data_IF_949860418054
#
_entry.id   IF_949860418054
#
_cell.length_a   1.000
_cell.length_b   1.000
_cell.length_c   1.000
_cell.angle_alpha   90.00
_cell.angle_beta   90.00
_cell.angle_gamma   90.00
#
_symmetry.space_group_name_H-M   'P 1'
#
loop_
_entity.id
_entity.type
_entity.pdbx_description
1 polymer ?
#
# COMPACT_ATOMS: atom_id res chain seq x y z
N UNK A 1 -59.47 -78.49 -38.18
CA UNK A 1 -59.73 -76.76 -38.24
C UNK A 1 -58.90 -76.09 -37.20
N UNK A 2 -58.45 -75.09 -38.37
CA UNK A 2 -57.36 -74.47 -37.97
C UNK A 2 -57.21 -73.79 -36.79
N UNK A 3 -55.90 -73.72 -36.01
CA UNK A 3 -55.79 -72.57 -34.80
C UNK A 3 -55.49 -70.97 -35.37
N UNK A 4 -56.09 -69.64 -34.72
CA UNK A 4 -55.86 -68.85 -34.88
C UNK A 4 -54.47 -68.39 -34.65
N UNK A 5 -54.13 -67.42 -35.85
CA UNK A 5 -52.64 -66.32 -35.55
C UNK A 5 -52.59 -65.31 -35.12
N UNK A 6 -51.56 -65.21 -33.81
CA UNK A 6 -52.02 -64.25 -33.07
C UNK A 6 -50.86 -63.06 -34.39
N UNK A 7 -51.39 -62.16 -34.49
CA UNK A 7 -50.74 -60.78 -35.55
C UNK A 7 -49.93 -59.89 -34.29
N UNK A 8 -48.68 -59.83 -34.43
CA UNK A 8 -48.11 -58.75 -33.48
C UNK A 8 -48.23 -57.27 -34.55
N UNK A 9 -48.55 -56.56 -33.57
CA UNK A 9 -48.42 -55.29 -33.96
C UNK A 9 -46.77 -54.70 -33.70
N UNK A 10 -45.97 -53.42 -34.55
CA UNK A 10 -44.94 -53.18 -34.27
C UNK A 10 -45.09 -51.65 -33.30
N UNK A 11 -44.17 -52.13 -32.25
CA UNK A 11 -44.07 -50.68 -31.54
C UNK A 11 -43.22 -49.75 -32.21
N UNK A 12 -43.81 -48.61 -32.52
CA UNK A 12 -42.97 -47.48 -32.65
C UNK A 12 -42.02 -47.14 -31.81
N UNK A 13 -40.55 -47.13 -32.08
CA UNK A 13 -39.52 -46.18 -31.32
C UNK A 13 -39.30 -44.82 -31.16
N UNK A 14 -40.51 -44.09 -30.33
CA UNK A 14 -40.51 -42.72 -30.15
C UNK A 14 -39.15 -42.18 -30.33
N UNK A 15 -38.36 -41.85 -31.39
CA UNK A 15 -37.20 -40.70 -30.38
C UNK A 15 -37.23 -39.50 -29.69
N UNK A 16 -37.26 -39.36 -28.67
CA UNK A 16 -37.06 -38.68 -27.69
C UNK A 16 -35.74 -37.55 -28.14
N UNK A 17 -35.98 -36.92 -28.88
CA UNK A 17 -34.26 -35.98 -29.44
C UNK A 17 -34.48 -34.93 -28.32
N UNK A 18 -33.77 -35.08 -26.91
CA UNK A 18 -33.43 -33.91 -25.75
C UNK A 18 -32.43 -33.04 -26.53
N UNK A 19 -32.85 -31.86 -26.69
CA UNK A 19 -31.89 -30.61 -27.09
C UNK A 19 -31.59 -29.89 -25.86
N UNK A 20 -30.15 -30.03 -25.58
CA UNK A 20 -29.79 -29.58 -24.98
C UNK A 20 -28.89 -28.46 -25.20
N UNK A 21 -30.05 -27.30 -24.71
CA UNK A 21 -29.45 -25.70 -24.69
C UNK A 21 -28.10 -25.02 -23.91
N UNK A 22 -27.01 -25.60 -24.45
CA UNK A 22 -26.00 -24.59 -23.94
C UNK A 22 -26.20 -23.35 -23.74
N UNK A 23 -26.51 -22.65 -22.60
CA UNK A 23 -26.42 -21.14 -22.80
C UNK A 23 -24.93 -21.03 -22.63
N UNK A 24 -24.67 -20.64 -23.87
CA UNK A 24 -23.39 -19.67 -23.80
C UNK A 24 -23.52 -18.11 -22.95
N UNK A 25 -23.29 -18.27 -21.55
CA UNK A 25 -23.67 -17.00 -20.93
C UNK A 25 -22.10 -16.02 -21.51
N UNK A 26 -21.87 -14.93 -22.35
CA UNK A 26 -21.02 -14.67 -23.02
C UNK A 26 -20.88 -13.60 -21.27
N UNK A 27 -19.74 -14.05 -20.76
CA UNK A 27 -19.33 -12.90 -19.43
C UNK A 27 -18.64 -11.90 -19.59
N UNK A 28 -19.25 -10.72 -20.05
CA UNK A 28 -18.69 -9.62 -20.73
C UNK A 28 -17.82 -9.17 -18.86
N UNK A 29 -16.51 -8.70 -19.62
CA UNK A 29 -16.03 -8.46 -18.51
C UNK A 29 -16.02 -7.14 -17.77
N UNK A 30 -16.56 -7.26 -16.40
CA UNK A 30 -16.77 -6.26 -15.76
C UNK A 30 -15.67 -4.77 -15.88
N UNK A 31 -16.36 -3.96 -16.18
CA UNK A 31 -14.77 -2.74 -16.30
C UNK A 31 -14.44 -2.65 -14.71
N UNK A 32 -13.14 -2.62 -14.98
CA UNK A 32 -12.53 -2.59 -13.18
C UNK A 32 -12.56 -1.45 -12.53
N UNK A 33 -12.29 -1.48 -11.05
CA UNK A 33 -12.15 -0.04 -10.33
C UNK A 33 -11.37 0.76 -10.71
N UNK A 34 -11.11 1.69 -10.34
CA UNK A 34 -9.77 2.64 -10.58
C UNK A 34 -9.17 2.27 -9.20
N UNK A 35 -7.59 2.25 -9.74
CA UNK A 35 -7.19 2.17 -8.00
C UNK A 35 -7.03 3.88 -7.30
N UNK A 36 -7.12 3.51 -6.01
CA UNK A 36 -7.26 4.65 -5.62
C UNK A 36 -5.62 4.59 -4.36
N UNK A 37 -5.15 5.25 -5.05
CA UNK A 37 -3.48 5.56 -4.56
C UNK A 37 -3.20 6.72 -3.13
N UNK A 38 -2.79 6.02 -2.21
CA UNK A 38 -1.70 7.04 -1.16
C UNK A 38 -0.76 7.40 -1.02
N UNK A 39 0.06 8.37 -0.91
CA UNK A 39 1.22 8.39 -0.66
C UNK A 39 1.00 9.05 0.99
N UNK A 40 2.11 7.75 1.56
CA UNK A 40 2.56 8.12 3.22
C UNK A 40 3.50 8.01 3.76
N UNK A 41 3.73 9.71 3.42
CA UNK A 41 5.32 10.31 3.83
C UNK A 41 6.08 10.98 5.00
N UNK A 42 6.95 10.67 5.34
CA UNK A 42 7.12 11.66 7.09
C UNK A 42 8.35 11.04 7.23
N UNK A 43 8.25 11.21 8.66
CA UNK A 43 9.58 10.79 9.54
C UNK A 43 9.30 9.92 10.72
N UNK A 44 9.66 9.48 11.91
CA UNK A 44 10.17 8.54 12.61
C UNK A 44 8.11 8.13 13.27
N UNK A 45 7.41 9.03 13.26
CA UNK A 45 5.95 8.62 13.61
C UNK A 45 5.26 8.04 12.10
N UNK A 46 5.85 8.61 11.00
CA UNK A 46 5.14 7.92 9.87
C UNK A 46 5.99 6.54 9.29
N UNK A 47 7.14 6.20 10.05
CA UNK A 47 7.91 5.13 9.45
C UNK A 47 7.50 4.11 10.60
N UNK A 48 6.90 4.28 11.32
CA UNK A 48 6.44 3.36 12.88
C UNK A 48 6.91 2.82 13.59
N UNK A 49 6.76 2.99 15.04
CA UNK A 49 8.05 2.81 16.24
C UNK A 49 7.13 1.27 17.33
N UNK A 50 5.67 1.23 16.95
CA UNK A 50 4.69 0.75 17.82
C UNK A 50 5.30 -1.13 17.27
N UNK A 51 5.63 -1.35 17.89
CA UNK A 51 5.65 -3.12 17.99
C UNK A 51 4.89 -3.91 18.14
N UNK A 52 4.84 -4.78 17.05
CA UNK A 52 3.22 -5.82 16.89
C UNK A 52 3.13 -6.40 18.12
N UNK A 53 3.92 -6.93 19.23
CA UNK A 53 3.95 -7.31 20.47
C UNK A 53 2.83 -6.55 21.20
N UNK A 54 2.88 -5.14 21.29
CA UNK A 54 2.22 -4.36 22.10
C UNK A 54 0.70 -4.07 21.34
N UNK A 55 0.68 -4.89 20.31
CA UNK A 55 -1.01 -4.24 20.09
C UNK A 55 -2.38 -4.82 20.68
N UNK A 56 -2.12 -5.97 21.31
CA UNK A 56 -3.44 -6.50 22.22
C UNK A 56 -3.27 -5.47 23.58
N UNK A 57 -2.70 -4.74 23.93
CA UNK A 57 -2.45 -3.31 24.69
C UNK A 57 -3.82 -2.37 24.76
N UNK A 58 -4.32 -2.64 23.61
CA UNK A 58 -5.47 -1.72 22.48
C UNK A 58 -6.64 -2.36 23.38
N UNK A 59 -6.59 -3.47 23.85
CA UNK A 59 -7.91 -4.31 24.77
C UNK A 59 -8.08 -3.63 26.12
N UNK A 60 -6.94 -2.82 26.46
CA UNK A 60 -6.86 -2.20 27.92
C UNK A 60 -7.68 -0.52 27.90
N UNK A 61 -8.18 -0.23 26.65
CA UNK A 61 -9.11 0.92 26.63
C UNK A 61 -10.17 0.20 25.73
N UNK A 62 -11.48 0.26 26.42
CA UNK A 62 -12.69 -0.01 25.51
C UNK A 62 -13.07 1.26 24.18
N UNK A 63 -12.72 1.82 24.44
CA UNK A 63 -11.98 3.11 22.75
C UNK A 63 -11.41 2.67 21.60
N UNK A 64 -10.81 1.32 22.18
CA UNK A 64 -9.54 1.08 20.93
C UNK A 64 -10.06 -0.17 20.39
N UNK A 65 -11.27 -0.72 20.60
CA UNK A 65 -11.54 -2.14 20.54
C UNK A 65 -12.49 -2.09 19.41
N UNK A 66 -13.06 -1.13 18.94
CA UNK A 66 -13.20 -1.07 17.48
C UNK A 66 -12.17 -0.96 16.26
N UNK A 67 -10.39 -0.63 16.98
CA UNK A 67 -9.85 -0.09 15.92
C UNK A 67 -8.89 -1.77 16.41
N UNK A 68 -8.83 -2.23 17.28
CA UNK A 68 -8.43 -3.45 17.46
C UNK A 68 -9.17 -4.87 16.73
N UNK A 69 -10.49 -4.70 16.69
CA UNK A 69 -11.17 -5.31 15.64
C UNK A 69 -10.91 -5.52 14.29
N UNK A 70 -10.62 -4.30 13.97
CA UNK A 70 -10.23 -4.28 12.49
C UNK A 70 -8.59 -4.76 12.13
N UNK A 71 -7.77 -4.81 13.02
CA UNK A 71 -6.43 -5.26 12.91
C UNK A 71 -6.10 -6.59 13.26
N UNK A 72 -7.30 -7.50 13.90
CA UNK A 72 -7.35 -8.39 13.80
C UNK A 72 -8.26 -9.41 13.10
N UNK A 73 -7.53 -10.71 12.62
CA UNK A 73 -8.61 -11.95 11.90
C UNK A 73 -9.18 -12.32 12.77
N UNK A 74 -10.58 -13.66 12.23
CA UNK A 74 -11.11 -14.16 13.24
C UNK A 74 -10.32 -15.38 14.20
N UNK A 75 -8.76 -15.68 13.68
CA UNK A 75 -8.15 -16.18 14.76
C UNK A 75 -7.45 -15.23 15.68
N UNK A 76 -8.29 -14.14 15.59
CA UNK A 76 -7.05 -13.06 16.35
C UNK A 76 -5.81 -12.55 16.12
N UNK A 77 -5.10 -13.30 15.23
CA UNK A 77 -3.83 -12.84 14.37
C UNK A 77 -3.47 -11.80 13.67
N UNK A 78 -2.64 -11.53 13.70
CA UNK A 78 -2.44 -9.96 12.77
C UNK A 78 -3.08 -10.05 11.27
N UNK A 79 -4.56 -9.19 10.89
CA UNK A 79 -4.45 -9.22 9.67
C UNK A 79 -4.12 -9.13 8.41
N UNK A 80 -4.23 -9.61 7.42
CA UNK A 80 -3.95 -9.68 6.24
C UNK A 80 -5.03 -8.83 5.15
N UNK A 81 -5.01 -7.42 4.38
CA UNK A 81 -6.03 -6.74 4.08
C UNK A 81 -6.29 -7.59 2.47
N UNK A 82 -7.02 -7.53 2.14
CA UNK A 82 -7.58 -8.01 0.82
C UNK A 82 -7.85 -7.37 -0.38
N UNK A 83 -8.16 -5.98 -0.27
CA UNK A 83 -7.60 -4.75 -1.16
C UNK A 83 -6.39 -3.88 -0.51
N UNK A 84 -5.51 -4.21 -0.08
CA UNK A 84 -4.89 -3.21 0.09
C UNK A 84 -3.74 -3.75 0.00
N UNK A 85 -2.70 -2.97 -0.80
CA UNK A 85 -1.31 -3.39 -1.18
C UNK A 85 -0.44 -2.06 -0.97
N UNK A 86 1.13 -2.16 -0.47
CA UNK A 86 1.57 -1.25 0.00
C UNK A 86 2.88 -1.58 -0.87
N UNK A 87 3.80 -0.43 -1.01
CA UNK A 87 4.64 -0.51 -1.68
C UNK A 87 5.75 0.77 -0.66
N UNK A 88 6.67 0.33 0.18
CA UNK A 88 7.76 0.90 0.83
C UNK A 88 9.07 1.34 0.74
N UNK A 89 9.86 2.36 0.52
CA UNK A 89 10.89 2.76 0.26
C UNK A 89 11.43 2.58 2.22
N UNK A 90 12.11 1.98 2.29
CA UNK A 90 12.77 3.03 3.68
C UNK A 90 14.05 1.97 3.76
N UNK A 91 15.10 1.82 5.10
CA UNK A 91 15.81 1.35 5.29
C UNK A 91 16.91 1.99 6.18
N UNK A 92 17.82 1.49 6.74
CA UNK A 92 18.98 1.92 7.30
C UNK A 92 20.06 2.74 6.82
N UNK A 93 20.12 4.36 7.25
CA UNK A 93 20.93 4.97 6.87
C UNK A 93 20.65 4.82 5.59
N UNK A 94 21.97 4.96 4.56
CA UNK A 94 21.88 4.97 2.89
C UNK A 94 21.24 3.35 2.57
N UNK A 95 21.33 2.58 2.77
CA UNK A 95 20.73 1.38 2.73
C UNK A 95 19.52 1.36 1.98
N UNK A 96 18.62 1.75 1.81
CA UNK A 96 17.43 1.99 1.50
C UNK A 96 16.90 0.82 -0.11
N UNK A 97 15.98 0.22 0.46
CA UNK A 97 14.85 -0.50 -0.55
C UNK A 97 13.79 -0.35 -0.51
N UNK A 98 13.07 -1.23 -1.18
CA UNK A 98 11.67 -1.39 -1.16
C UNK A 98 11.37 -2.43 -0.91
N UNK A 99 10.27 -2.77 0.31
CA UNK A 99 9.31 -4.18 0.38
C UNK A 99 7.94 -3.75 0.60
N UNK A 100 7.31 -4.82 -0.39
CA UNK A 100 6.02 -4.48 -1.03
C UNK A 100 5.48 -6.21 -0.68
N UNK A 101 4.05 -5.78 -0.64
CA UNK A 101 2.79 -6.86 0.03
C UNK A 101 1.56 -5.96 0.02
N UNK A 102 0.73 -7.24 0.25
CA UNK A 102 -0.33 -7.18 0.76
C UNK A 102 -0.30 -6.32 1.68
N UNK A 103 -0.90 -5.76 2.29
CA UNK A 103 -0.77 -5.05 3.22
C UNK A 103 -1.50 -5.47 4.97
N UNK A 104 -0.27 -5.51 5.91
CA UNK A 104 -0.09 -6.24 7.44
C UNK A 104 0.22 -5.62 7.80
N UNK A 105 0.64 -5.93 9.45
CA UNK A 105 1.94 -5.80 9.81
C UNK A 105 3.24 -5.79 9.42
N UNK A 106 4.33 -5.38 10.13
CA UNK A 106 5.71 -5.52 9.67
C UNK A 106 5.86 -4.11 9.08
N UNK A 107 5.30 -3.28 8.59
CA UNK A 107 5.41 -2.53 7.09
C UNK A 107 5.83 -0.84 8.34
N UNK A 108 6.14 -1.35 9.62
CA UNK A 108 6.81 -0.15 10.14
C UNK A 108 8.27 0.21 9.75
N UNK A 109 9.01 0.36 11.25
CA UNK A 109 10.61 0.76 10.84
C UNK A 109 10.45 -0.75 10.54
N UNK A 110 11.62 -0.43 9.22
CA UNK A 110 12.55 -1.99 8.76
C UNK A 110 14.04 -1.53 8.55
N UNK A 111 14.72 -1.99 9.08
CA UNK A 111 16.27 -1.56 8.90
C UNK A 111 16.51 -2.68 7.31
N UNK A 112 15.89 -3.82 7.20
CA UNK A 112 16.08 -4.27 6.04
C UNK A 112 14.80 -4.39 5.51
N UNK A 113 15.24 -3.61 4.21
CA UNK A 113 13.45 -3.01 3.44
C UNK A 113 12.44 -4.37 3.20
N UNK A 114 13.74 -5.73 2.99
CA UNK A 114 12.80 -6.58 2.40
C UNK A 114 12.58 -7.70 2.96
N UNK A 115 12.52 -7.36 4.63
CA UNK A 115 11.86 -8.30 6.15
C UNK A 115 10.88 -7.34 6.26
N UNK A 116 10.35 -8.23 7.41
CA UNK A 116 9.19 -7.74 8.37
C UNK A 116 10.15 -6.94 9.62
N UNK A 117 9.83 -5.59 9.89
CA UNK A 117 10.26 -4.74 10.73
C UNK A 117 9.84 -5.07 12.03
N UNK A 118 8.83 -6.04 12.82
CA UNK A 118 7.88 -6.63 13.65
C UNK A 118 7.26 -5.82 14.53
N UNK A 119 6.78 -4.38 13.21
CA UNK A 119 6.42 -3.21 13.63
C UNK A 119 5.46 -2.56 12.86
N UNK A 120 3.90 -1.96 13.35
CA UNK A 120 3.66 -0.82 12.38
C UNK A 120 3.83 0.88 12.34
N UNK A 121 3.41 1.27 11.76
CA UNK A 121 3.24 2.69 11.56
C UNK A 121 1.49 2.49 11.49
N UNK A 122 1.17 4.08 10.90
CA UNK A 122 -0.11 4.44 10.58
C UNK A 122 -0.68 3.90 9.35
N UNK A 123 0.92 3.40 8.35
CA UNK A 123 0.23 2.68 7.19
C UNK A 123 -1.43 1.46 7.60
N UNK A 124 -0.90 0.93 8.28
CA UNK A 124 -1.87 -0.45 8.87
C UNK A 124 -2.95 -0.17 9.11
N UNK A 125 -2.85 0.87 9.91
CA UNK A 125 -4.49 1.13 10.77
C UNK A 125 -5.19 2.11 9.79
N UNK A 126 -4.22 2.68 8.71
CA UNK A 126 -5.29 3.82 8.06
C UNK A 126 -5.66 2.79 6.88
N UNK A 127 -4.77 1.45 6.11
CA UNK A 127 -4.90 0.54 5.19
C UNK A 127 -6.64 0.15 5.28
N UNK A 128 -6.23 -0.51 6.71
CA UNK A 128 -7.31 -1.30 7.05
C UNK A 128 -8.95 -0.21 6.93
N UNK A 129 -8.74 1.08 7.72
CA UNK A 129 -10.02 1.95 7.38
C UNK A 129 -10.24 2.22 6.11
N UNK A 130 -9.52 2.49 5.18
CA UNK A 130 -9.68 3.03 4.00
C UNK A 130 -10.34 2.11 2.76
N UNK A 131 -10.33 0.48 3.54
CA UNK A 131 -10.37 -0.93 3.02
C UNK A 131 -11.70 -1.08 3.60
N UNK A 132 -12.32 -0.49 4.55
CA UNK A 132 -13.70 -0.97 5.31
C UNK A 132 -14.57 0.15 4.26
N UNK A 133 -13.76 1.94 4.08
CA UNK A 133 -14.45 2.46 3.74
C UNK A 133 -14.74 2.79 2.44
N UNK A 134 -13.78 2.06 1.06
CA UNK A 134 -14.03 1.81 0.38
C UNK A 134 -14.17 0.86 -0.93
N UNK A 135 -14.46 0.35 -1.85
CA UNK A 135 -15.06 -0.51 -2.62
C UNK A 135 -13.93 -1.15 -3.47
N UNK A 136 -12.73 0.17 -3.85
CA UNK A 136 -11.94 0.07 -4.63
C UNK A 136 -10.79 -0.65 -3.99
N UNK A 137 -10.02 -1.35 -5.04
CA UNK A 137 -8.36 -1.85 -4.58
C UNK A 137 -7.97 -0.52 -4.09
N UNK A 138 -6.73 -0.51 -3.34
CA UNK A 138 -5.94 0.40 -2.69
C UNK A 138 -4.41 -0.12 -2.76
N UNK A 139 -3.78 1.35 -3.12
CA UNK A 139 -2.06 0.94 -3.03
C UNK A 139 -2.05 2.16 -2.25
N UNK A 140 -0.80 1.94 -1.60
CA UNK A 140 0.06 2.54 -0.18
C UNK A 140 1.31 2.74 -0.99
N UNK A 141 1.81 4.35 -1.17
CA UNK A 141 3.40 4.61 -1.51
C UNK A 141 3.77 5.16 -0.20
N UNK A 142 4.70 4.37 0.18
CA UNK A 142 5.02 5.04 1.84
C UNK A 142 6.45 4.92 1.56
N UNK A 143 7.00 6.01 2.59
CA UNK A 143 8.53 7.06 1.80
C UNK A 143 8.48 7.24 3.24
N UNK A 144 9.57 6.89 4.48
CA UNK A 144 9.42 7.03 5.75
C UNK A 144 10.61 6.68 6.41
N UNK A 145 11.26 7.90 7.07
CA UNK A 145 12.71 7.29 7.44
C UNK A 145 12.65 8.30 8.78
N UNK A 146 13.29 7.71 9.96
CA UNK A 146 13.48 8.40 11.24
C UNK A 146 14.85 9.47 10.91
N UNK A 147 14.13 10.47 11.79
CA UNK A 147 15.82 11.84 11.93
C UNK A 147 15.69 12.39 10.72
N UNK A 148 14.18 12.71 10.17
CA UNK A 148 14.31 13.19 8.53
C UNK A 148 13.53 14.88 9.30
N UNK A 149 13.77 15.64 7.96
CA UNK A 149 13.09 17.20 8.95
C UNK A 149 12.57 17.48 7.72
N UNK A 150 11.59 18.26 7.85
CA UNK A 150 10.72 18.78 6.59
C UNK A 150 11.44 19.86 6.23
N UNK A 151 12.36 20.71 6.79
CA UNK A 151 13.04 21.83 6.56
C UNK A 151 14.07 21.27 5.08
N UNK A 152 14.95 20.59 6.00
CA UNK A 152 16.08 20.21 5.12
C UNK A 152 15.97 18.85 4.43
N UNK A 153 15.50 17.61 4.96
CA UNK A 153 15.60 16.16 3.93
C UNK A 153 14.43 16.20 3.01
N UNK A 154 13.22 16.92 3.49
CA UNK A 154 11.64 17.07 2.78
C UNK A 154 11.86 18.44 2.03
N UNK A 155 12.73 18.88 1.97
CA UNK A 155 12.72 20.41 1.35
C UNK A 155 12.37 19.94 0.02
N UNK A 156 11.28 20.55 -0.85
CA UNK A 156 11.16 20.74 -2.01
C UNK A 156 11.90 21.34 -3.12
N UNK A 157 12.10 21.31 -4.03
CA UNK A 157 13.02 22.29 -4.96
C UNK A 157 12.13 23.54 -5.25
N UNK A 158 11.35 24.23 -5.22
CA UNK A 158 10.09 24.72 -5.41
C UNK A 158 10.79 25.94 -4.12
N UNK A 159 10.88 25.10 -2.99
CA UNK A 159 11.02 26.11 -1.32
C UNK A 159 12.56 26.96 -1.70
N UNK A 160 13.32 26.58 -2.55
CA UNK A 160 14.83 27.24 -2.66
C UNK A 160 15.89 26.09 -2.18
N UNK A 161 17.16 26.63 -1.73
CA UNK A 161 18.09 26.08 -0.86
C UNK A 161 17.26 26.64 0.48
N UNK A 162 18.14 25.82 1.29
CA UNK A 162 17.80 26.17 2.79
C UNK A 162 19.07 27.80 3.50
N UNK A 163 18.84 28.93 4.08
CA UNK A 163 19.05 29.85 4.44
C UNK A 163 19.44 29.62 5.49
N UNK A 164 20.47 30.45 6.73
CA UNK A 164 20.94 29.97 7.54
C UNK A 164 20.41 31.42 7.93
N UNK A 165 19.89 31.75 9.11
CA UNK A 165 19.57 32.78 9.92
C UNK A 165 20.75 33.78 10.83
N UNK A 166 20.84 34.73 11.20
CA UNK A 166 22.16 35.06 12.11
C UNK A 166 22.63 34.26 13.58
N UNK A 167 21.36 34.04 13.73
CA UNK A 167 20.96 33.29 15.19
C UNK A 167 21.59 31.75 15.13
N UNK A 168 20.87 31.05 14.28
CA UNK A 168 21.79 29.74 13.90
C UNK A 168 22.86 29.74 13.70
N UNK A 169 23.56 30.64 12.90
CA UNK A 169 25.06 31.19 12.66
C UNK A 169 25.71 31.09 13.62
N UNK A 170 25.27 32.43 14.97
CA UNK A 170 26.25 32.40 15.76
C UNK A 170 26.09 31.51 16.84
N UNK A 171 24.46 30.25 17.28
CA UNK A 171 24.68 29.04 17.88
C UNK A 171 25.73 27.73 17.47
N UNK A 172 26.20 28.15 15.87
CA UNK A 172 26.73 27.25 15.24
C UNK A 172 28.24 27.27 16.34
N UNK A 173 28.21 28.88 15.82
CA UNK A 173 29.98 29.39 16.25
C UNK A 173 30.52 29.09 18.15
N UNK A 174 29.15 29.43 18.86
CA UNK A 174 29.26 29.33 20.19
C UNK A 174 29.31 27.93 20.55
N UNK A 175 28.91 26.64 19.73
CA UNK A 175 29.40 25.17 19.70
C UNK A 175 30.72 24.82 19.04
N UNK A 176 31.35 26.26 19.09
CA UNK A 176 32.59 25.71 17.97
C UNK A 176 32.74 24.60 16.51
N UNK A 177 31.62 25.02 15.90
CA UNK A 177 30.40 23.86 14.78
C UNK A 177 31.73 24.84 13.47
N UNK A 178 32.18 24.08 12.31
CA UNK A 178 32.84 24.81 11.55
C UNK A 178 31.83 25.01 10.63
N UNK A 179 31.50 26.25 10.39
CA UNK A 179 30.01 26.61 9.42
C UNK A 179 30.32 26.72 8.08
N UNK A 180 31.92 26.51 7.44
CA UNK A 180 32.01 25.90 6.25
C UNK A 180 31.31 24.44 6.47
N UNK A 181 31.74 23.32 6.62
CA UNK A 181 31.33 22.23 7.08
C UNK A 181 29.48 22.10 7.25
N UNK A 182 29.36 22.69 8.06
CA UNK A 182 27.99 22.75 8.36
C UNK A 182 26.90 23.31 7.10
N UNK A 183 27.27 24.46 6.14
CA UNK A 183 27.30 24.80 5.22
C UNK A 183 26.93 23.84 4.15
N UNK A 184 28.16 23.22 3.81
CA UNK A 184 28.18 22.10 2.85
C UNK A 184 27.22 21.20 2.88
N UNK A 185 27.71 20.49 3.96
CA UNK A 185 26.42 19.60 4.39
C UNK A 185 25.21 19.64 4.57
N UNK A 186 24.81 20.58 5.00
CA UNK A 186 23.22 21.57 4.90
C UNK A 186 22.58 21.46 3.21
N UNK A 187 23.82 22.41 2.39
CA UNK A 187 23.59 21.73 1.09
C UNK A 187 23.33 20.09 0.32
N UNK A 188 24.59 19.31 0.76
CA UNK A 188 24.55 18.16 0.36
C UNK A 188 23.20 17.66 0.69
N UNK A 189 22.70 17.81 1.60
CA UNK A 189 21.60 16.86 2.72
C UNK A 189 20.01 17.64 2.30
N UNK A 190 20.05 18.95 1.68
CA UNK A 190 18.98 19.41 0.96
C UNK A 190 17.94 19.19 0.20
N UNK A 191 16.52 18.57 0.29
CA UNK A 191 15.79 17.71 -0.72
C UNK A 191 16.00 16.35 -0.78
N UNK A 192 17.22 15.94 -0.59
CA UNK A 192 17.42 14.31 -0.54
C UNK A 192 16.33 13.46 -0.36
N UNK A 193 15.70 13.81 0.45
CA UNK A 193 14.40 12.33 0.81
C UNK A 193 13.54 12.79 -0.06
N UNK A 194 13.04 14.08 0.02
CA UNK A 194 11.98 14.62 -1.06
C UNK A 194 12.39 13.74 -2.53
N UNK A 195 13.38 13.93 -3.34
CA UNK A 195 13.91 13.07 -4.24
C UNK A 195 13.66 12.11 -4.55
N UNK A 196 13.89 11.17 -3.45
CA UNK A 196 14.27 9.90 -3.01
C UNK A 196 12.39 9.36 -2.89
N UNK A 197 11.47 10.17 -2.18
CA UNK A 197 10.17 9.74 -2.14
C UNK A 197 9.49 9.95 -3.13
N UNK A 198 9.35 11.28 -4.10
CA UNK A 198 9.41 11.81 -4.98
C UNK A 198 9.80 10.47 -6.67
N UNK A 199 10.89 9.95 -6.53
CA UNK A 199 11.36 8.65 -7.40
C UNK A 199 10.86 7.65 -7.26
N UNK A 200 10.54 7.36 -5.45
CA UNK A 200 9.96 6.24 -5.60
C UNK A 200 8.28 6.21 -5.89
N UNK A 201 7.73 7.07 -5.57
CA UNK A 201 6.53 7.91 -6.10
C UNK A 201 6.12 7.20 -7.55
N UNK A 202 7.27 8.03 -8.76
CA UNK A 202 7.20 7.43 -10.00
C UNK A 202 7.21 6.27 -10.37
N UNK A 203 8.61 5.64 -9.72
CA UNK A 203 8.86 4.08 -9.96
C UNK A 203 7.55 3.30 -9.43
N UNK A 204 6.76 3.34 -8.82
CA UNK A 204 5.51 2.53 -8.50
C UNK A 204 4.36 3.13 -9.03
N UNK A 205 4.20 3.92 -9.60
CA UNK A 205 3.05 4.66 -10.29
C UNK A 205 3.26 3.96 -11.85
N UNK A 206 4.22 3.74 -12.47
CA UNK A 206 4.75 3.01 -13.37
C UNK A 206 4.37 2.09 -14.11
N UNK A 207 4.97 1.31 -12.87
CA UNK A 207 4.16 -0.21 -12.53
C UNK A 207 3.28 -0.45 -11.35
N UNK A 208 2.04 0.02 -11.83
CA UNK A 208 1.70 -0.67 -10.25
C UNK A 208 0.99 -1.73 -10.36
N UNK A 209 1.10 -2.26 -11.27
CA UNK A 209 0.49 -4.18 -11.57
C UNK A 209 1.41 -4.78 -10.42
N UNK A 210 2.87 -4.72 -10.13
CA UNK A 210 3.98 -5.17 -9.94
C UNK A 210 3.78 -5.16 -8.18
N UNK A 211 3.02 -3.95 -7.85
CA UNK A 211 2.61 -3.80 -5.97
C UNK A 211 1.31 -4.22 -6.19
N UNK A 212 0.21 -4.39 -6.62
CA UNK A 212 -1.32 -3.98 -6.77
C UNK A 212 -1.82 -5.34 -7.90
N UNK A 213 -1.47 -6.62 -7.66
CA UNK A 213 -1.55 -7.30 -9.22
C UNK A 213 -3.04 -7.57 -9.58
N UNK A 214 -4.40 -6.80 -8.87
CA UNK A 214 -5.64 -6.81 -8.70
C UNK A 214 -5.85 -5.78 -9.30
N UNK A 215 -5.28 -4.54 -9.67
CA UNK A 215 -5.72 -3.34 -10.50
C UNK A 215 -5.64 -3.85 -12.30
N UNK A 216 -6.69 -3.41 -12.92
CA UNK A 216 -6.58 -3.31 -14.53
C UNK A 216 -6.30 -1.73 -14.84
N UNK A 217 -4.78 -1.84 -15.57
CA UNK A 217 -4.45 -0.64 -16.06
C UNK A 217 -4.97 0.13 -16.78
N UNK A 218 -6.62 -0.06 -17.11
CA UNK A 218 -7.56 1.00 -18.01
C UNK A 218 -7.53 1.82 -16.95
N UNK A 219 -7.29 2.01 -15.70
CA UNK A 219 -8.19 2.95 -15.01
C UNK A 219 -7.07 3.53 -13.77
N UNK A 220 -6.23 3.86 -14.89
CA UNK A 220 -5.38 4.64 -13.94
C UNK A 220 -5.50 6.29 -14.65
N UNK A 221 -6.50 6.84 -14.00
CA UNK A 221 -6.65 8.47 -13.76
C UNK A 221 -5.77 9.35 -12.69
N UNK A 222 -4.96 9.14 -13.05
CA UNK A 222 -3.67 10.15 -12.41
C UNK A 222 -4.69 12.07 -12.33
N UNK A 223 -5.11 11.79 -10.92
CA UNK A 223 -5.62 13.22 -10.34
C UNK A 223 -4.42 13.56 -9.90
N UNK A 224 -3.41 14.28 -10.77
CA UNK A 224 -2.61 15.15 -10.69
C UNK A 224 -3.16 16.75 -10.70
N UNK A 225 -3.10 17.16 -9.67
CA UNK A 225 -3.45 17.98 -9.76
C UNK A 225 -2.06 19.04 -9.89
N UNK A 226 -1.55 19.62 -10.58
CA UNK A 226 -0.17 20.38 -11.28
C UNK A 226 0.21 20.86 -9.68
N UNK A 227 1.35 20.39 -9.46
CA UNK A 227 2.28 20.80 -8.33
C UNK A 227 2.85 22.07 -8.97
N UNK A 228 2.36 23.08 -8.40
CA UNK A 228 3.02 24.65 -9.32
C UNK A 228 4.21 24.46 -8.29
#
# INVERSE_FOLDING_TARGET
>A
MAPLRCTRRPRARGVIASWLVVAFALALPLPAKPLKVFILAGQSNMEGHAKVETFDHLADDPATLPLLRQMCDAEGRPRVSDRVWISYFTGRGEANGEGLGRLTVGFGSRPDPAKDGGKIGPEFTFGLTMEAALAEPILLIKTAWGGKSLHTDFRPPGAGPFVFNETHLANLQKGGRPIAEVRAKQAADTGRYFRLMVEHVRKVLAHPRRVCPAFAQANLKLLAAPLR
#
